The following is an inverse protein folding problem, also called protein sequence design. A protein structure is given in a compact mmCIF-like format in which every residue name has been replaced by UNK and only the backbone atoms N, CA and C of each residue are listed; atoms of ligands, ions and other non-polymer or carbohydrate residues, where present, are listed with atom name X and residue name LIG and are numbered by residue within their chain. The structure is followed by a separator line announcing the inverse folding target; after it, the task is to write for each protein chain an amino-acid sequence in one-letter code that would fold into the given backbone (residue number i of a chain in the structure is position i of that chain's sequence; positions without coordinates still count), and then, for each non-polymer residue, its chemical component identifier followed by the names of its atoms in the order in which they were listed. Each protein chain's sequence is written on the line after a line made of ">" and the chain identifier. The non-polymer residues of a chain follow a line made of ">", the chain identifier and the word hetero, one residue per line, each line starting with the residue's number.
data_IF_186029403352
#
_entry.id   IF_186029403352
#
_cell.length_a   1.000
_cell.length_b   1.000
_cell.length_c   1.000
_cell.angle_alpha   90.00
_cell.angle_beta   90.00
_cell.angle_gamma   90.00
#
_symmetry.space_group_name_H-M   'P 1'
#
loop_
_entity.id
_entity.type
_entity.pdbx_description
1 polymer ?
#
# COMPACT_ATOMS: atom_id res chain seq x y z
N UNK A 1 21.78 18.88 -17.22
CA UNK A 1 22.42 17.66 -16.76
C UNK A 1 23.06 16.96 -17.69
N UNK A 2 24.70 16.63 -17.55
CA UNK A 2 24.91 15.60 -18.73
C UNK A 2 24.51 14.27 -18.01
N UNK A 3 24.02 13.78 -19.63
CA UNK A 3 23.66 11.96 -18.80
C UNK A 3 24.32 10.88 -18.01
N UNK A 4 25.70 11.00 -17.57
CA UNK A 4 26.41 10.10 -16.79
C UNK A 4 26.11 10.43 -15.19
N UNK A 5 26.07 11.70 -14.91
CA UNK A 5 25.93 12.73 -13.79
C UNK A 5 24.07 11.94 -13.77
N UNK A 6 23.67 12.05 -14.62
CA UNK A 6 21.89 11.39 -14.55
C UNK A 6 21.54 10.08 -14.32
N UNK A 7 22.48 9.05 -14.77
CA UNK A 7 22.88 7.54 -14.48
C UNK A 7 23.34 7.50 -13.23
N UNK A 8 23.97 8.37 -12.67
CA UNK A 8 24.96 8.10 -11.29
C UNK A 8 23.59 8.33 -10.42
N UNK A 9 22.79 9.44 -10.55
CA UNK A 9 21.40 9.74 -9.81
C UNK A 9 20.38 8.71 -9.39
N UNK A 10 19.74 8.02 -10.70
CA UNK A 10 19.07 7.05 -11.19
C UNK A 10 19.64 5.79 -10.48
N UNK A 11 20.87 5.37 -10.61
CA UNK A 11 21.85 4.25 -9.80
C UNK A 11 21.99 4.32 -8.27
N UNK A 12 21.64 5.67 -8.04
CA UNK A 12 21.43 5.47 -6.16
C UNK A 12 20.32 5.68 -5.90
N UNK A 13 19.20 6.07 -6.88
CA UNK A 13 17.70 6.17 -5.81
C UNK A 13 16.97 4.27 -6.10
N UNK A 14 17.89 3.80 -6.69
CA UNK A 14 17.49 2.12 -7.17
C UNK A 14 18.09 1.98 -6.24
N UNK A 15 19.39 2.08 -5.58
CA UNK A 15 19.90 1.38 -4.32
C UNK A 15 19.52 2.01 -3.01
N UNK A 16 18.90 2.65 -2.64
CA UNK A 16 17.94 3.79 -1.88
C UNK A 16 17.33 2.86 -1.90
N UNK A 17 16.19 2.46 -3.20
CA UNK A 17 14.92 1.57 -2.95
C UNK A 17 15.08 0.09 -2.44
N UNK A 18 16.37 -0.63 -2.78
CA UNK A 18 16.93 -1.86 -2.87
C UNK A 18 17.38 -1.48 -0.97
N UNK A 19 17.70 -1.00 -0.37
CA UNK A 19 17.93 -0.48 1.01
C UNK A 19 16.43 -0.63 1.47
N UNK A 20 15.34 -0.29 1.13
CA UNK A 20 14.52 -0.11 1.93
C UNK A 20 14.00 -1.18 2.28
N UNK A 21 13.78 -0.64 4.10
CA UNK A 21 13.32 -1.62 5.08
C UNK A 21 11.72 -2.03 4.97
N UNK A 22 11.49 -3.67 4.81
CA UNK A 22 10.14 -4.06 4.40
C UNK A 22 9.59 -3.47 6.24
N UNK A 23 8.22 -3.59 6.46
CA UNK A 23 7.07 -3.31 7.25
C UNK A 23 7.78 -4.28 8.18
N UNK A 24 8.35 -4.42 9.22
CA UNK A 24 8.40 -5.92 10.60
C UNK A 24 6.57 -6.79 10.37
N UNK A 25 6.79 -7.70 10.04
CA UNK A 25 5.68 -8.35 10.43
C UNK A 25 5.66 -8.98 12.08
N UNK A 26 4.04 -8.82 12.41
CA UNK A 26 3.88 -9.02 13.96
C UNK A 26 4.68 -10.00 14.75
N UNK A 27 5.48 -10.03 15.83
CA UNK A 27 5.65 -10.84 16.15
C UNK A 27 4.87 -11.34 17.60
N UNK A 28 5.75 -12.44 17.97
CA UNK A 28 4.48 -13.25 18.83
C UNK A 28 4.43 -11.65 20.28
N UNK A 29 5.53 -11.25 20.71
CA UNK A 29 5.44 -10.45 21.93
C UNK A 29 3.81 -9.54 21.76
N UNK A 30 4.31 -8.92 20.28
CA UNK A 30 3.11 -7.77 19.94
C UNK A 30 1.51 -7.96 19.63
N UNK A 31 1.45 -9.45 19.17
CA UNK A 31 0.52 -10.56 19.18
C UNK A 31 -0.16 -10.33 20.59
N UNK A 32 0.84 -10.75 21.81
CA UNK A 32 0.40 -11.09 22.99
C UNK A 32 -0.10 -9.79 23.42
N UNK A 33 0.47 -8.53 23.48
CA UNK A 33 0.07 -7.01 23.81
C UNK A 33 -0.71 -7.06 23.29
N UNK A 34 -1.39 -7.16 21.85
CA UNK A 34 -2.41 -6.48 20.78
C UNK A 34 -3.64 -7.33 21.93
N UNK A 35 -3.56 -8.72 21.91
CA UNK A 35 -4.74 -9.59 22.93
C UNK A 35 -4.74 -9.13 24.04
N UNK A 36 -4.16 -8.64 24.83
CA UNK A 36 -4.54 -8.18 26.46
C UNK A 36 -5.10 -6.38 26.45
N UNK A 37 -5.08 -5.89 25.36
CA UNK A 37 -5.50 -4.53 24.87
C UNK A 37 -6.94 -4.44 25.31
N UNK A 38 -7.47 -3.24 25.97
CA UNK A 38 -9.11 -2.90 26.15
C UNK A 38 -9.81 -2.24 25.40
N UNK A 39 -11.00 -2.57 25.11
CA UNK A 39 -11.58 -1.93 24.13
C UNK A 39 -11.07 -0.91 23.43
N UNK A 40 -11.00 0.33 24.17
CA UNK A 40 -10.75 1.77 23.85
C UNK A 40 -9.48 1.87 23.14
N UNK A 41 -8.52 1.31 23.88
CA UNK A 41 -7.30 0.87 23.17
C UNK A 41 -6.63 0.21 22.00
N UNK A 42 -8.17 -1.13 22.11
CA UNK A 42 -7.89 -1.73 20.54
C UNK A 42 -8.35 -0.74 19.22
N UNK A 43 -9.46 0.07 19.28
CA UNK A 43 -10.12 1.10 18.80
C UNK A 43 -8.50 2.22 18.08
N UNK A 44 -7.88 2.32 19.26
CA UNK A 44 -7.00 3.42 18.89
C UNK A 44 -6.19 2.64 18.05
N UNK A 45 -5.78 1.83 18.99
CA UNK A 45 -4.75 0.90 17.82
C UNK A 45 -4.78 0.56 16.20
N UNK A 46 -5.68 0.14 16.44
CA UNK A 46 -6.18 0.09 15.24
C UNK A 46 -6.44 1.31 14.28
N UNK A 47 -7.19 2.45 14.56
CA UNK A 47 -6.45 3.91 14.06
C UNK A 47 -5.52 4.17 13.46
N UNK A 48 -4.12 3.87 14.95
CA UNK A 48 -2.83 4.08 14.80
C UNK A 48 -2.14 3.73 13.52
N UNK A 49 -1.98 2.36 13.94
CA UNK A 49 -1.78 1.77 12.69
C UNK A 49 -2.54 1.86 11.60
N UNK A 50 -3.93 2.01 11.16
CA UNK A 50 -4.15 2.39 9.71
C UNK A 50 -3.28 3.84 9.42
N UNK A 51 -3.61 5.04 10.27
CA UNK A 51 -2.77 6.39 9.93
C UNK A 51 -1.81 6.09 9.70
N UNK A 52 -0.58 4.96 10.32
CA UNK A 52 0.53 4.87 10.13
C UNK A 52 0.82 4.35 8.69
N UNK A 53 -0.21 3.67 8.29
CA UNK A 53 0.39 2.59 7.05
C UNK A 53 -0.03 3.60 5.98
N UNK A 54 -1.03 4.47 6.30
CA UNK A 54 -1.57 5.58 5.23
C UNK A 54 -0.41 6.76 4.85
N UNK A 55 0.32 7.04 5.83
CA UNK A 55 1.33 7.87 5.37
C UNK A 55 2.69 6.96 4.68
N UNK A 56 2.37 6.27 5.25
CA UNK A 56 3.85 4.93 4.91
C UNK A 56 3.36 4.79 3.12
N UNK A 57 2.63 4.97 2.96
CA UNK A 57 1.86 4.48 1.43
C UNK A 57 2.03 5.70 0.81
N UNK A 58 1.29 6.98 1.44
CA UNK A 58 1.58 8.12 0.25
C UNK A 58 2.98 8.45 0.37
N UNK A 59 3.86 8.32 1.34
CA UNK A 59 5.35 8.72 1.03
C UNK A 59 5.54 7.53 -0.13
N UNK A 60 6.04 6.46 0.21
CA UNK A 60 5.79 5.42 -0.95
C UNK A 60 5.85 5.66 -2.24
N UNK A 61 4.11 5.76 -2.94
CA UNK A 61 3.69 6.32 -4.43
C UNK A 61 4.41 7.21 -4.43
N UNK A 62 4.67 8.65 -3.72
CA UNK A 62 5.60 9.67 -3.97
C UNK A 62 6.88 9.27 -4.56
N UNK A 63 7.64 8.71 -4.11
CA UNK A 63 8.94 8.41 -4.19
C UNK A 63 9.34 7.22 -5.37
N UNK A 64 8.15 6.36 -5.53
CA UNK A 64 8.41 5.36 -6.53
C UNK A 64 7.41 6.03 -7.90
N UNK A 65 7.15 7.20 -7.93
CA UNK A 65 6.71 8.31 -8.89
C UNK A 65 8.01 8.80 -8.91
N UNK A 66 8.53 9.64 -8.23
CA UNK A 66 9.71 10.28 -8.63
C UNK A 66 10.56 9.33 -9.26
N UNK A 67 10.96 7.95 -9.23
CA UNK A 67 12.07 7.39 -9.54
C UNK A 67 11.43 7.03 -11.35
N UNK A 68 9.74 7.00 -11.53
CA UNK A 68 9.65 6.49 -12.49
C UNK A 68 9.59 7.55 -13.28
N UNK A 69 9.43 8.87 -13.03
CA UNK A 69 9.68 9.90 -13.57
C UNK A 69 11.19 10.20 -14.07
N UNK A 70 12.26 10.01 -13.26
CA UNK A 70 13.22 9.70 -14.09
C UNK A 70 13.99 8.84 -15.09
N UNK A 71 13.29 7.81 -14.98
CA UNK A 71 13.02 6.39 -16.03
C UNK A 71 12.51 6.72 -17.52
N UNK A 72 11.49 7.99 -17.21
CA UNK A 72 11.01 7.66 -18.33
C UNK A 72 11.82 9.23 -19.14
N UNK A 73 12.80 9.99 -18.33
CA UNK A 73 13.70 10.84 -18.55
C UNK A 73 14.95 9.94 -19.78
N UNK A 74 15.23 8.82 -18.69
CA UNK A 74 16.02 7.81 -18.77
C UNK A 74 15.86 6.70 -20.13
N UNK A 75 14.48 6.48 -20.63
CA UNK A 75 14.02 5.91 -21.62
C UNK A 75 14.34 6.70 -23.00
N UNK A 76 14.24 7.44 -22.90
CA UNK A 76 14.44 8.85 -24.13
C UNK A 76 15.84 8.78 -24.57
N UNK A 77 16.41 8.34 -24.20
CA UNK A 77 18.22 8.10 -23.97
C UNK A 77 18.75 7.42 -24.34
N UNK A 78 18.59 5.83 -23.64
CA UNK A 78 18.85 4.61 -23.18
C UNK A 78 17.30 3.85 -23.36
N UNK A 79 16.65 3.58 -24.30
CA UNK A 79 15.80 3.13 -24.58
C UNK A 79 15.64 1.13 -24.45
N UNK A 80 16.85 0.86 -24.15
CA UNK A 80 17.37 -1.14 -24.12
C UNK A 80 17.39 -0.50 -22.82
N UNK A 81 17.28 0.30 -21.64
CA UNK A 81 17.64 -0.01 -20.55
C UNK A 81 15.72 -0.70 -19.94
N UNK A 82 16.34 -1.53 -18.77
CA UNK A 82 15.27 -2.57 -18.11
C UNK A 82 15.04 -2.58 -17.20
N UNK A 83 16.08 -2.37 -15.89
CA UNK A 83 16.28 -2.24 -14.65
C UNK A 83 14.71 -1.39 -14.18
N UNK A 84 13.92 -0.20 -14.95
CA UNK A 84 12.53 0.04 -14.71
C UNK A 84 11.57 -1.50 -14.02
N UNK A 85 11.63 -2.24 -15.13
CA UNK A 85 10.78 -3.42 -14.86
C UNK A 85 11.33 -4.24 -12.89
N UNK A 86 12.47 -3.93 -12.75
CA UNK A 86 12.89 -4.55 -11.55
C UNK A 86 12.08 -3.25 -10.51
N UNK A 87 12.88 -2.13 -10.58
CA UNK A 87 11.97 -0.67 -9.48
C UNK A 87 10.22 -1.32 -9.68
N UNK A 88 9.86 -1.25 -10.63
CA UNK A 88 8.71 -1.83 -10.41
C UNK A 88 7.81 -3.18 -9.39
N UNK A 89 8.85 -4.35 -9.91
CA UNK A 89 8.36 -5.04 -9.19
C UNK A 89 9.23 -5.44 -7.36
N UNK A 90 10.03 -4.74 -7.24
CA UNK A 90 10.15 -4.66 -5.65
C UNK A 90 8.93 -3.83 -5.30
N UNK A 91 9.04 -2.91 -6.46
CA UNK A 91 8.25 -2.04 -5.38
C UNK A 91 6.51 -2.40 -4.87
N UNK A 92 6.03 -2.93 -5.89
CA UNK A 92 5.06 -4.38 -5.77
C UNK A 92 4.64 -4.79 -4.63
N UNK A 93 6.45 -5.62 -4.69
CA UNK A 93 6.34 -7.07 -3.36
C UNK A 93 6.36 -5.94 -2.22
N UNK A 94 7.46 -4.57 -2.04
CA UNK A 94 7.07 -3.78 -0.25
C UNK A 94 6.12 -3.60 -0.40
N UNK A 95 5.35 -2.93 -1.18
CA UNK A 95 3.32 -2.61 -0.88
C UNK A 95 2.89 -3.82 -0.21
N UNK A 96 2.96 -4.96 -0.85
CA UNK A 96 2.48 -5.99 -0.87
C UNK A 96 2.61 -6.14 0.71
N UNK A 97 4.15 -6.91 1.20
CA UNK A 97 4.37 -6.94 2.63
C UNK A 97 4.18 -6.11 3.45
N UNK A 98 4.00 -4.93 3.39
CA UNK A 98 3.40 -3.81 3.74
C UNK A 98 2.01 -4.16 3.97
N UNK A 99 1.27 -3.85 3.13
CA UNK A 99 -0.22 -4.52 3.46
C UNK A 99 -0.39 -5.73 3.85
N UNK A 100 0.28 -6.74 3.64
CA UNK A 100 0.28 -7.97 4.43
C UNK A 100 0.68 -7.66 6.06
N UNK A 101 1.37 -6.91 6.53
CA UNK A 101 2.29 -6.66 7.71
C UNK A 101 0.82 -6.17 8.71
N UNK A 102 0.24 -5.34 7.87
CA UNK A 102 -0.47 -4.27 8.23
C UNK A 102 -2.11 -5.06 9.19
N UNK A 103 -2.41 -6.17 7.52
CA UNK A 103 -3.49 -6.77 7.66
C UNK A 103 -3.46 -8.05 8.77
N UNK A 104 -2.07 -8.31 9.09
CA UNK A 104 -2.08 -8.99 10.65
C UNK A 104 -1.53 -9.13 11.90
N UNK A 105 -1.62 -7.41 12.07
CA UNK A 105 -1.98 -6.66 12.81
C UNK A 105 -3.54 -6.51 13.33
N UNK A 106 -4.72 -6.34 12.28
CA UNK A 106 -5.68 -6.59 12.27
C UNK A 106 -6.20 -7.56 13.02
N UNK A 107 -5.90 -8.35 12.36
CA UNK A 107 -6.51 -10.27 12.45
C UNK A 107 -6.46 -10.40 14.23
N UNK A 108 -5.07 -9.72 14.75
CA UNK A 108 -5.00 -10.10 16.40
C UNK A 108 -6.12 -9.50 17.04
N UNK A 109 -6.79 -8.16 16.48
CA UNK A 109 -8.11 -7.45 17.25
C UNK A 109 -9.57 -8.24 16.85
N UNK A 110 -8.90 -9.66 16.01
CA UNK A 110 -10.33 -10.67 15.98
C UNK A 110 -10.36 -11.60 17.32
N UNK A 111 -9.40 -11.69 18.02
CA UNK A 111 -9.56 -12.02 19.04
C UNK A 111 -10.70 -10.90 20.22
N UNK A 112 -11.29 -11.13 19.56
CA UNK A 112 -12.69 -9.75 20.12
C UNK A 112 -13.48 -10.94 21.02
N UNK A 113 -12.84 -11.28 22.34
CA UNK A 113 -13.84 -11.81 23.52
C UNK A 113 -14.91 -10.86 23.66
N UNK A 114 -14.50 -9.52 24.11
CA UNK A 114 -15.70 -8.60 24.41
C UNK A 114 -16.66 -8.05 24.07
N UNK A 115 -16.53 -8.26 22.38
CA UNK A 115 -17.73 -7.54 21.58
C UNK A 115 -17.08 -6.42 21.35
N UNK A 116 -15.67 -5.68 21.53
CA UNK A 116 -15.59 -4.55 21.21
C UNK A 116 -15.25 -4.12 20.11
N UNK A 117 -14.80 -4.89 19.02
CA UNK A 117 -15.68 -3.85 17.54
C UNK A 117 -16.78 -3.91 17.21
N UNK A 118 -17.32 -2.67 17.47
CA UNK A 118 -18.90 -2.35 17.10
C UNK A 118 -19.12 -2.95 15.78
N UNK A 119 -20.32 -3.57 15.53
CA UNK A 119 -20.86 -4.01 14.13
C UNK A 119 -20.61 -3.00 12.87
N UNK A 120 -20.62 -1.51 12.70
CA UNK A 120 -19.71 -0.38 12.15
C UNK A 120 -18.55 -0.33 12.15
N UNK A 121 -17.97 -0.41 12.76
CA UNK A 121 -16.30 -0.80 12.69
C UNK A 121 -15.90 -1.89 11.75
N UNK A 122 -16.77 -2.96 12.37
CA UNK A 122 -16.82 -4.21 11.59
C UNK A 122 -16.81 -4.38 10.39
N UNK A 123 -18.17 -3.49 9.67
CA UNK A 123 -18.20 -3.50 8.63
C UNK A 123 -17.81 -2.66 7.38
N UNK A 124 -16.87 -1.61 7.90
CA UNK A 124 -15.99 -0.71 7.61
C UNK A 124 -14.70 -1.67 7.19
N UNK A 125 -14.08 -2.53 7.88
CA UNK A 125 -13.19 -3.15 8.07
C UNK A 125 -13.28 -4.31 6.89
N UNK A 126 -14.63 -5.16 6.66
CA UNK A 126 -14.82 -5.89 5.89
C UNK A 126 -14.98 -5.29 4.25
N UNK A 127 -15.47 -4.31 4.44
CA UNK A 127 -15.41 -3.48 3.01
C UNK A 127 -14.36 -3.43 2.56
N UNK A 128 -13.43 -3.18 3.29
CA UNK A 128 -11.89 -2.77 2.96
C UNK A 128 -11.14 -4.10 2.44
N UNK A 129 -11.80 -4.88 3.28
CA UNK A 129 -10.74 -6.33 2.85
C UNK A 129 -11.24 -6.66 1.15
N UNK A 130 -12.84 -6.74 1.14
CA UNK A 130 -12.81 -7.07 -0.24
C UNK A 130 -12.42 -6.00 -1.20
N UNK A 131 -12.35 -4.60 -0.79
CA UNK A 131 -11.78 -4.08 -1.94
C UNK A 131 -10.45 -4.13 -2.12
N UNK A 132 -9.69 -4.36 -0.73
CA UNK A 132 -8.19 -5.14 -0.92
C UNK A 132 -7.96 -6.05 -2.23
N UNK A 133 -8.75 -7.29 -2.08
CA UNK A 133 -9.24 -8.47 -2.47
C UNK A 133 -8.68 -7.95 -3.83
N UNK A 134 -9.99 -7.36 -4.48
CA UNK A 134 -10.34 -6.92 -5.96
C UNK A 134 -8.81 -6.25 -6.62
N UNK A 135 -8.62 -5.46 -5.68
CA UNK A 135 -7.07 -4.56 -5.89
C UNK A 135 -5.99 -5.41 -6.12
N UNK A 136 -5.75 -6.48 -4.84
CA UNK A 136 -4.94 -6.92 -5.35
C UNK A 136 -4.86 -8.24 -6.50
N UNK A 137 -6.01 -8.46 -7.06
CA UNK A 137 -6.58 -9.29 -7.89
C UNK A 137 -6.46 -9.08 -9.30
N UNK A 138 -6.76 -7.97 -9.49
CA UNK A 138 -5.89 -6.44 -10.60
C UNK A 138 -4.50 -6.72 -10.98
N UNK A 139 -3.94 -6.19 -9.87
CA UNK A 139 -2.32 -6.36 -9.53
C UNK A 139 -1.83 -7.82 -10.86
N UNK A 140 -2.08 -8.62 -10.07
CA UNK A 140 -1.81 -10.27 -10.32
C UNK A 140 -2.28 -10.22 -11.78
N UNK A 141 -3.38 -9.82 -12.22
CA UNK A 141 -4.21 -9.79 -13.65
C UNK A 141 -2.82 -9.34 -14.40
N UNK A 142 -2.68 -7.65 -14.07
CA UNK A 142 -1.84 -7.13 -14.63
C UNK A 142 -0.40 -7.59 -14.96
N UNK A 143 0.82 -8.16 -13.97
CA UNK A 143 1.61 -8.86 -13.90
C UNK A 143 1.50 -9.82 -14.49
N UNK A 144 0.64 -10.82 -14.69
CA UNK A 144 0.25 -11.78 -15.31
C UNK A 144 0.19 -11.20 -17.11
N UNK A 145 -0.60 -10.60 -17.26
CA UNK A 145 -0.74 -9.99 -18.64
C UNK A 145 0.36 -9.50 -18.94
N UNK A 146 1.50 -8.77 -18.38
CA UNK A 146 2.42 -8.40 -18.43
C UNK A 146 3.37 -9.27 -18.98
N UNK A 147 3.13 -10.44 -18.19
CA UNK A 147 4.48 -11.49 -18.51
C UNK A 147 3.99 -12.44 -19.89
N UNK A 148 2.67 -12.62 -20.10
CA UNK A 148 1.91 -13.72 -20.94
C UNK A 148 1.83 -12.90 -22.23
N UNK A 149 1.58 -11.57 -22.03
CA UNK A 149 1.66 -10.79 -23.79
C UNK A 149 2.96 -9.75 -23.93
N UNK A 150 4.09 -9.72 -23.26
CA UNK A 150 4.85 -8.85 -23.07
C UNK A 150 5.06 -7.60 -23.29
N UNK A 151 3.81 -7.53 -22.32
CA UNK A 151 3.73 -5.38 -22.08
C UNK A 151 5.02 -5.07 -21.06
N UNK A 152 5.65 -6.11 -20.79
CA UNK A 152 7.09 -5.17 -20.30
C UNK A 152 8.32 -5.39 -21.42
N UNK A 153 7.55 -5.41 -22.66
CA UNK A 153 8.90 -4.85 -23.85
C UNK A 153 9.70 -3.71 -23.31
N UNK A 154 10.79 -3.45 -23.65
CA UNK A 154 11.73 -2.38 -23.48
C UNK A 154 11.21 -1.40 -24.27
N UNK A 155 11.41 -0.30 -24.12
CA UNK A 155 11.33 0.86 -24.84
C UNK A 155 11.40 0.78 -26.22
N UNK A 156 12.27 0.03 -26.58
CA UNK A 156 13.40 -0.34 -27.88
C UNK A 156 12.28 -0.66 -28.82
N UNK A 157 11.37 -1.52 -28.49
CA UNK A 157 10.69 -2.32 -29.08
C UNK A 157 9.40 -1.04 -29.52
N UNK A 158 8.87 -0.55 -28.90
CA UNK A 158 8.00 0.98 -29.31
C UNK A 158 8.98 1.84 -30.02
N UNK A 159 10.02 2.28 -29.93
CA UNK A 159 10.47 2.79 -30.72
C UNK A 159 10.69 1.99 -32.10
N UNK A 160 10.36 1.16 -32.51
CA UNK A 160 11.19 -0.01 -33.82
C UNK A 160 9.66 -0.51 -34.02
N UNK A 161 8.60 -0.37 -33.72
CA UNK A 161 6.70 -0.42 -33.62
C UNK A 161 6.65 1.22 -34.45
N UNK A 162 7.21 1.89 -34.08
CA UNK A 162 6.68 3.57 -34.48
C UNK A 162 7.06 3.73 -35.87
N UNK A 163 8.27 2.77 -36.28
CA UNK A 163 9.24 3.36 -37.05
C UNK A 163 8.53 1.97 -38.89
N UNK A 164 8.14 1.37 -37.84
CA UNK A 164 7.37 0.16 -38.55
C UNK A 164 6.55 0.07 -39.53
N UNK A 165 5.09 1.75 -39.09
CA UNK A 165 4.14 1.41 -39.88
C UNK A 165 2.64 0.70 -39.64
N UNK A 166 3.30 -0.07 -38.27
CA UNK A 166 1.90 -1.27 -38.03
C UNK A 166 0.96 -0.61 -37.10
N UNK A 167 -0.19 -0.45 -37.43
CA UNK A 167 -1.34 0.28 -36.84
C UNK A 167 -1.60 -1.16 -36.13
N UNK A 168 -1.62 -1.61 -34.59
CA UNK A 168 -2.49 -2.21 -33.63
C UNK A 168 -3.22 -0.97 -33.10
N UNK A 169 -4.53 -1.36 -32.26
CA UNK A 169 -5.24 -0.34 -32.05
C UNK A 169 -4.94 0.31 -30.65
N UNK A 170 -4.71 1.49 -30.98
CA UNK A 170 -4.28 2.71 -29.93
C UNK A 170 -5.59 3.06 -29.01
N UNK A 171 -5.94 2.77 -28.15
CA UNK A 171 -6.33 3.67 -27.08
C UNK A 171 -5.57 3.93 -26.23
N UNK A 172 -5.56 5.79 -26.69
CA UNK A 172 -5.57 6.77 -26.40
C UNK A 172 -3.67 6.94 -25.16
N UNK A 173 -2.86 7.27 -26.24
CA UNK A 173 -1.23 7.32 -25.28
C UNK A 173 -1.14 8.67 -26.02
N UNK A 174 -1.98 9.51 -26.72
CA UNK A 174 -1.61 10.94 -27.27
C UNK A 174 -1.68 12.16 -26.16
N UNK A 175 -1.84 11.77 -24.50
CA UNK A 175 -2.35 12.67 -23.87
C UNK A 175 -0.84 12.73 -22.96
N UNK A 176 -0.25 11.89 -23.24
CA UNK A 176 1.25 12.13 -22.64
C UNK A 176 2.64 11.96 -23.40
N UNK A 177 3.20 13.00 -24.21
CA UNK A 177 4.23 13.25 -25.22
C UNK A 177 5.18 12.48 -24.92
N UNK A 178 5.61 11.71 -25.52
CA UNK A 178 6.73 10.06 -25.65
C UNK A 178 6.26 9.13 -24.57
N UNK A 179 6.22 8.25 -25.70
CA UNK A 179 5.57 6.79 -24.79
C UNK A 179 6.39 6.23 -24.25
N UNK A 180 6.08 6.48 -22.55
CA UNK A 180 6.23 5.57 -21.60
C UNK A 180 5.54 4.18 -21.92
N UNK A 181 6.58 2.88 -21.56
CA UNK A 181 6.34 1.48 -21.73
C UNK A 181 5.06 1.47 -20.68
N UNK A 182 3.87 1.04 -21.92
CA UNK A 182 2.94 0.68 -21.27
C UNK A 182 2.49 0.38 -19.44
N UNK A 183 3.30 -1.04 -19.52
CA UNK A 183 4.06 -1.59 -18.04
C UNK A 183 4.15 -0.55 -16.93
N UNK A 184 5.33 1.01 -16.94
CA UNK A 184 5.76 1.35 -15.99
C UNK A 184 4.39 2.38 -16.07
N UNK A 185 3.43 2.98 -16.74
CA UNK A 185 2.70 3.63 -16.63
C UNK A 185 1.60 3.10 -15.95
N UNK A 186 1.10 1.80 -15.85
CA UNK A 186 -0.07 1.00 -15.42
C UNK A 186 0.74 0.35 -13.82
N UNK A 187 1.52 0.53 -13.83
CA UNK A 187 2.35 -0.33 -12.42
C UNK A 187 2.48 1.25 -11.49
N UNK A 188 2.32 1.83 -11.87
CA UNK A 188 2.40 3.19 -11.22
C UNK A 188 0.51 3.80 -11.24
N UNK A 189 -0.44 3.54 -11.91
CA UNK A 189 -1.47 3.72 -11.98
C UNK A 189 -2.01 2.65 -10.23
N UNK A 190 -1.47 1.34 -10.78
CA UNK A 190 -1.54 0.33 -9.48
C UNK A 190 -1.65 0.92 -8.08
N UNK A 191 -0.46 1.72 -7.75
CA UNK A 191 0.33 2.04 -6.55
C UNK A 191 -0.71 3.48 -6.33
N UNK A 192 -0.99 4.25 -7.36
CA UNK A 192 -1.91 5.20 -6.97
C UNK A 192 -3.17 4.83 -6.52
N UNK A 193 -4.12 3.84 -7.19
CA UNK A 193 -5.02 3.38 -6.84
C UNK A 193 -4.98 2.66 -5.41
N UNK A 194 -4.30 2.22 -4.68
CA UNK A 194 -3.84 1.74 -3.74
C UNK A 194 -3.82 2.57 -2.44
N UNK A 195 -3.60 3.65 -3.26
CA UNK A 195 -3.10 4.76 -2.01
C UNK A 195 -4.61 5.62 -1.54
N UNK A 196 -5.21 5.60 -2.82
CA UNK A 196 -7.05 5.76 -3.28
C UNK A 196 -7.84 4.98 -2.00
N UNK A 197 -7.40 3.59 -2.38
CA UNK A 197 -8.05 2.60 -1.71
C UNK A 197 -7.90 2.54 -0.24
N UNK A 198 -6.83 3.01 0.18
CA UNK A 198 -6.30 2.93 1.62
C UNK A 198 -6.75 4.36 2.67
N UNK A 199 -6.51 5.39 2.21
CA UNK A 199 -7.17 6.61 2.29
C UNK A 199 -8.18 6.87 2.31
N UNK A 200 -9.19 6.22 1.42
CA UNK A 200 -10.49 5.72 1.83
C UNK A 200 -11.20 5.26 3.02
N UNK A 201 -10.34 4.25 2.81
CA UNK A 201 -10.56 3.55 3.91
C UNK A 201 -10.22 4.01 5.42
N UNK A 202 -9.23 4.69 5.49
CA UNK A 202 -8.70 5.49 6.13
C UNK A 202 -9.63 6.57 7.22
N UNK A 203 -10.44 6.95 6.21
CA UNK A 203 -11.37 8.29 6.48
C UNK A 203 -12.57 7.63 6.72
N UNK A 204 -12.78 6.29 6.17
CA UNK A 204 -14.30 5.96 7.03
C UNK A 204 -13.98 5.20 8.04
N UNK A 205 -13.01 4.53 8.12
CA UNK A 205 -12.77 3.91 9.64
C UNK A 205 -12.84 5.17 10.89
N UNK A 206 -11.94 6.14 10.74
CA UNK A 206 -11.90 7.38 10.82
C UNK A 206 -13.14 8.39 11.26
N UNK A 207 -14.36 8.38 10.79
CA UNK A 207 -15.57 8.42 10.07
C UNK A 207 -16.53 7.87 11.73
N UNK A 208 -16.76 6.53 11.59
CA UNK A 208 -17.08 5.48 12.20
C UNK A 208 -16.77 5.93 13.86
N UNK A 209 -15.44 5.73 14.28
CA UNK A 209 -14.71 6.14 15.47
C UNK A 209 -15.23 7.55 16.03
N UNK A 210 -15.42 8.56 15.37
CA UNK A 210 -15.22 9.74 15.76
C UNK A 210 -16.85 10.31 15.75
N UNK A 211 -18.09 9.01 15.59
CA UNK A 211 -19.47 8.65 15.23
C UNK A 211 -20.05 8.38 16.99
N UNK A 212 -18.85 7.27 17.36
CA UNK A 212 -18.69 6.55 18.42
C UNK A 212 -18.65 7.55 19.86
N UNK A 213 -17.72 7.70 19.44
CA UNK A 213 -16.99 8.52 20.74
C UNK A 213 -18.10 10.09 20.94
N UNK A 214 -18.98 10.84 19.26
CA UNK A 214 -19.76 11.60 19.60
C UNK A 214 -21.39 11.10 20.33
N UNK A 215 -21.50 9.84 20.70
CA UNK A 215 -22.87 8.68 21.06
C UNK A 215 -22.77 8.87 22.50
N UNK A 216 -21.69 8.38 22.96
CA UNK A 216 -21.03 8.13 24.29
C UNK A 216 -20.69 9.06 25.59
N UNK A 217 -21.37 9.93 26.14
CA UNK A 217 -21.06 10.79 27.28
C UNK A 217 -21.95 10.33 28.26
N UNK A 218 -22.71 9.00 28.27
CA UNK A 218 -23.68 8.44 29.24
C UNK A 218 -24.00 6.89 29.25
N UNK A 219 -23.88 6.23 28.29
CA UNK A 219 -23.39 4.85 28.45
C UNK A 219 -22.36 4.02 29.43
N UNK A 220 -21.16 4.67 29.85
CA UNK A 220 -20.40 4.40 30.97
C UNK A 220 -20.64 4.51 32.49
N UNK A 221 -21.31 3.56 32.53
CA UNK A 221 -21.92 3.66 33.91
C UNK A 221 -20.46 3.02 34.37
N UNK A 222 -19.86 3.75 35.76
CA UNK A 222 -18.41 3.56 36.29
C UNK A 222 -18.00 2.42 36.66
N UNK A 223 -17.15 1.64 36.45
CA UNK A 223 -16.51 0.70 36.71
C UNK A 223 -15.13 0.36 36.44
N UNK A 224 -14.25 0.75 37.68
CA UNK A 224 -12.45 0.82 37.49
C UNK A 224 -11.83 0.41 36.32
N UNK A 225 -10.97 0.63 35.62
CA UNK A 225 -10.20 -0.33 34.78
C UNK A 225 -9.35 -1.06 35.86
N UNK A 226 -9.90 -2.43 35.22
CA UNK A 226 -8.95 -3.72 36.11
C UNK A 226 -8.38 -3.87 34.97
N UNK A 227 -7.12 -4.30 35.11
CA UNK A 227 -6.22 -5.35 34.99
C UNK A 227 -6.01 -6.63 35.04
N UNK A 228 -6.45 -7.35 33.65
CA UNK A 228 -6.59 -8.86 34.44
C UNK A 228 -5.72 -9.45 35.05
N UNK A 229 -4.81 -9.03 35.62
CA UNK A 229 -4.14 -10.02 36.77
C UNK A 229 -4.20 -9.30 38.20
N UNK A 230 -5.14 -8.08 38.35
CA UNK A 230 -5.79 -7.66 39.73
C UNK A 230 -6.16 -8.62 40.10
N UNK A 231 -6.11 -8.97 41.54
CA UNK A 231 -7.11 -10.09 42.60
C UNK A 231 -8.52 -9.61 43.17
N UNK A 232 -9.43 -9.82 43.57
CA UNK A 232 -10.28 -8.73 44.20
C UNK A 232 -9.74 -7.78 44.87
N UNK A 233 -8.43 -7.62 45.55
CA UNK A 233 -7.80 -7.56 47.10
C UNK A 233 -6.36 -6.05 45.93
N UNK A 234 -6.16 -6.13 45.18
CA UNK A 234 -5.18 -5.21 44.26
C UNK A 234 -4.76 -5.51 44.41
N UNK A 235 -3.73 -6.95 44.84
CA UNK A 235 -2.33 -7.16 44.98
C UNK A 235 -1.34 -7.62 43.23
N UNK A 236 -0.70 -7.47 43.10
CA UNK A 236 -0.25 -7.60 41.30
C UNK A 236 0.50 -9.46 41.62
#
# INVERSE_FOLDING_TARGET
>A
MPFEQFLKIVAFELQSEDQRTTSRHMGFNEFQDIAELDCVSRLVYLMNETMTMNRQIQGYQRDVLGISGMYQHLLRKAPQENTWVWLLANSHRHLLECIHGYWSKVIALALDQHQCLVPRVRDVMLDAVIAWKKLHAELLALQWDGFAFGAYTGAAAIYDQSSAGQSSPQLDSELLGGTLPRSLATGNMWTASLREWFDGYARRLAGVLVSLDAVDPQQHGGGAIRLHHQDEHGSF
#
